data_IF_030740099812
#
_entry.id   IF_030740099812
#
_cell.length_a   1.000
_cell.length_b   1.000
_cell.length_c   1.000
_cell.angle_alpha   90.00
_cell.angle_beta   90.00
_cell.angle_gamma   90.00
#
_symmetry.space_group_name_H-M   'P 1'
#
loop_
_entity.id
_entity.type
_entity.pdbx_description
1 polymer ?
#
# COMPACT_ATOMS: atom_id res chain seq x y z
N UNK A 1 14.07 -4.68 1.24
CA UNK A 1 13.38 -3.12 1.18
C UNK A 1 13.92 -2.39 1.91
N UNK A 2 13.90 -1.09 1.09
CA UNK A 2 14.91 0.07 1.83
C UNK A 2 13.27 0.34 2.67
N UNK A 3 13.65 1.80 3.27
CA UNK A 3 12.67 2.55 3.84
C UNK A 3 11.38 3.35 2.76
N UNK A 4 12.68 3.94 1.92
CA UNK A 4 11.50 4.36 0.78
C UNK A 4 10.65 3.65 0.11
N UNK A 5 11.34 2.79 -0.14
CA UNK A 5 10.12 1.41 -0.93
C UNK A 5 9.34 1.12 -0.22
N UNK A 6 9.69 0.73 1.32
CA UNK A 6 8.23 0.34 2.23
C UNK A 6 7.33 1.23 2.36
N UNK A 7 7.65 2.82 2.59
CA UNK A 7 6.63 3.80 2.33
C UNK A 7 5.91 4.26 1.19
N UNK A 8 6.82 3.75 0.02
CA UNK A 8 6.06 3.74 -1.42
C UNK A 8 4.46 2.33 -1.48
N UNK A 9 5.26 1.41 -0.81
CA UNK A 9 4.14 0.02 -1.12
C UNK A 9 3.29 0.37 -0.05
N UNK A 10 3.43 1.05 1.35
CA UNK A 10 2.46 1.19 2.38
C UNK A 10 1.25 2.46 1.46
N UNK A 11 2.18 3.50 1.09
CA UNK A 11 0.87 4.49 0.32
C UNK A 11 0.29 3.58 -0.99
N UNK A 12 0.64 2.46 -1.21
CA UNK A 12 0.08 2.35 -2.57
C UNK A 12 -1.15 1.30 -1.78
N UNK A 13 -0.65 0.63 -1.00
CA UNK A 13 -2.12 -0.25 -0.21
C UNK A 13 -2.55 0.16 0.18
N UNK A 14 -2.55 1.46 0.85
CA UNK A 14 -3.46 2.34 1.91
C UNK A 14 -4.81 2.41 0.34
N UNK A 15 -3.89 3.33 -0.88
CA UNK A 15 -4.59 3.70 -1.67
C UNK A 15 -5.43 2.47 -2.23
N UNK A 16 -5.01 1.18 -2.84
CA UNK A 16 -5.47 0.15 -3.34
C UNK A 16 -6.81 -0.16 -2.18
N UNK A 17 -6.56 -0.57 -1.03
CA UNK A 17 -7.57 -0.86 -0.17
C UNK A 17 -8.91 0.14 -0.36
N UNK A 18 -8.38 1.73 -0.41
CA UNK A 18 -9.44 2.54 -0.23
C UNK A 18 -10.13 2.32 -1.83
N UNK A 19 -9.64 1.74 -2.87
CA UNK A 19 -10.50 1.97 -4.25
C UNK A 19 -11.49 0.62 -4.43
N UNK A 20 -10.63 -0.77 -3.98
CA UNK A 20 -10.99 -1.77 -3.85
C UNK A 20 -12.39 -1.80 -2.55
N UNK A 21 -13.99 -2.26 -3.10
CA UNK A 21 -14.55 -2.65 -2.41
C UNK A 21 -15.21 -3.96 -1.97
N UNK A 22 -14.47 -5.03 -2.21
CA UNK A 22 -14.56 -6.56 -1.72
C UNK A 22 -13.39 -7.30 -1.75
N UNK A 23 -13.13 -8.64 -1.34
CA UNK A 23 -12.37 -9.14 -1.24
C UNK A 23 -10.78 -9.57 -0.76
N UNK A 24 -10.39 -10.11 0.15
CA UNK A 24 -9.05 -10.23 0.10
C UNK A 24 -7.72 -9.17 1.21
N UNK A 25 -9.12 -8.19 1.68
CA UNK A 25 -8.78 -6.42 2.48
C UNK A 25 -7.78 -7.48 3.61
N UNK A 26 -7.84 -8.61 3.96
CA UNK A 26 -7.03 -9.19 5.26
C UNK A 26 -5.58 -9.20 5.67
N UNK A 27 -5.53 -9.61 4.19
CA UNK A 27 -4.03 -9.64 3.71
C UNK A 27 -3.00 -8.10 3.67
N UNK A 28 -4.08 -7.60 2.41
CA UNK A 28 -3.67 -6.30 2.31
C UNK A 28 -3.49 -5.73 3.92
N UNK A 29 -4.16 -5.49 4.29
CA UNK A 29 -4.74 -4.45 5.73
C UNK A 29 -2.96 -4.86 6.84
N UNK A 30 -3.09 -6.65 7.00
CA UNK A 30 -1.65 -7.11 7.79
C UNK A 30 -0.69 -6.70 7.16
N UNK A 31 -0.06 -6.59 5.85
CA UNK A 31 1.10 -6.36 5.21
C UNK A 31 1.25 -4.71 5.55
N UNK A 32 0.62 -3.77 5.92
CA UNK A 32 0.35 -2.27 5.90
C UNK A 32 0.54 -2.25 7.07
N UNK A 33 -0.01 -3.05 8.14
CA UNK A 33 0.35 -2.62 9.23
C UNK A 33 1.68 -3.26 9.64
N UNK A 34 2.02 -3.88 9.11
CA UNK A 34 3.59 -4.84 9.27
C UNK A 34 4.79 -3.88 8.77
N UNK A 35 4.31 -3.28 7.69
CA UNK A 35 5.31 -2.12 6.90
C UNK A 35 4.94 -0.86 8.18
N UNK A 36 3.97 -0.21 8.12
CA UNK A 36 3.90 0.50 9.58
C UNK A 36 4.38 0.53 10.51
N UNK A 37 4.73 -0.86 11.27
CA UNK A 37 5.48 -1.51 12.41
C UNK A 37 6.81 -0.74 12.08
N UNK A 38 7.26 -1.66 11.02
CA UNK A 38 8.84 -1.40 10.75
C UNK A 38 9.24 -0.20 10.43
N UNK A 39 8.49 0.91 10.06
CA UNK A 39 8.79 2.13 9.98
C UNK A 39 8.48 2.59 10.97
N UNK A 40 7.93 2.53 12.08
CA UNK A 40 7.77 2.83 13.28
C UNK A 40 6.55 4.14 12.90
N UNK A 41 5.71 4.06 12.32
CA UNK A 41 4.22 5.06 11.90
C UNK A 41 2.99 4.77 12.47
N UNK A 42 3.54 5.12 13.98
CA UNK A 42 2.66 5.39 15.26
C UNK A 42 0.95 5.50 14.64
N UNK A 43 0.98 6.48 13.65
CA UNK A 43 -0.31 6.63 13.21
C UNK A 43 -0.81 5.72 12.28
N UNK A 44 0.01 5.85 11.61
CA UNK A 44 -0.69 4.45 10.88
C UNK A 44 -0.91 3.21 11.16
N UNK A 45 -0.60 2.97 12.08
CA UNK A 45 -0.54 1.83 13.06
C UNK A 45 -1.61 1.67 13.99
N UNK A 46 -1.99 3.13 14.70
CA UNK A 46 -3.33 2.92 15.21
C UNK A 46 -4.77 3.13 13.93
N UNK A 47 -4.46 4.09 12.96
CA UNK A 47 -5.11 4.06 11.81
C UNK A 47 -5.53 2.69 11.05
N UNK A 48 -4.82 1.74 10.62
CA UNK A 48 -4.86 0.22 10.48
C UNK A 48 -5.33 -0.78 11.22
N UNK A 49 -5.11 -0.71 12.79
CA UNK A 49 -5.13 -1.74 13.84
C UNK A 49 -7.24 -1.48 13.84
N UNK A 50 -7.05 0.04 13.75
CA UNK A 50 -8.99 0.28 13.79
C UNK A 50 -9.72 -0.44 13.00
N UNK A 51 -9.38 0.06 11.34
CA UNK A 51 -9.76 -0.50 10.32
C UNK A 51 -9.75 -1.94 10.70
N UNK A 52 -9.00 -2.79 10.60
CA UNK A 52 -8.49 -4.05 11.04
C UNK A 52 -9.84 -5.49 11.96
N UNK A 53 -9.85 -4.26 12.63
CA UNK A 53 -11.24 -4.87 13.67
C UNK A 53 -12.40 -4.43 13.44
N UNK A 54 -12.48 -3.84 12.30
CA UNK A 54 -14.14 -3.55 11.39
C UNK A 54 -13.78 -4.65 9.90
N UNK A 55 -13.25 -4.87 9.34
CA UNK A 55 -12.81 -6.09 8.69
C UNK A 55 -13.89 -7.10 8.79
N UNK A 56 -15.40 -7.17 8.75
CA UNK A 56 -16.09 -8.48 8.82
C UNK A 56 -17.71 -7.95 9.05
N UNK A 57 -17.88 -6.20 9.46
CA UNK A 57 -18.73 -5.42 9.38
C UNK A 57 -19.44 -5.25 8.23
N UNK A 58 -20.97 -4.81 8.06
CA UNK A 58 -21.38 -3.95 6.91
C UNK A 58 -20.56 -2.66 6.55
N UNK A 59 -19.72 -2.18 7.36
CA UNK A 59 -18.98 -0.44 7.61
C UNK A 59 -18.02 -0.47 7.42
N UNK A 60 -16.93 -1.36 6.60
CA UNK A 60 -15.47 -1.69 6.59
C UNK A 60 -15.50 -0.63 5.42
N UNK A 61 -15.48 0.82 5.44
CA UNK A 61 -15.08 1.50 4.21
C UNK A 61 -13.80 1.55 3.75
N UNK A 62 -12.75 1.27 3.41
CA UNK A 62 -11.44 1.85 2.58
C UNK A 62 -11.35 3.57 2.51
N UNK A 63 -12.66 4.61 2.65
CA UNK A 63 -11.89 6.18 2.58
C UNK A 63 -11.66 6.98 4.03
N UNK A 64 -11.70 5.47 4.76
CA UNK A 64 -10.98 6.08 5.79
C UNK A 64 -9.59 5.68 5.98
N UNK A 65 -8.80 5.72 4.84
CA UNK A 65 -7.72 6.12 4.83
C UNK A 65 -6.86 6.83 3.57
N UNK A 66 -8.31 7.80 3.07
CA UNK A 66 -8.08 8.64 2.11
C UNK A 66 -8.83 9.76 3.29
N UNK A 67 -7.43 10.34 4.43
CA UNK A 67 -6.96 10.91 4.91
C UNK A 67 -5.57 11.63 5.13
N UNK A 68 -4.71 13.00 5.25
CA UNK A 68 -3.80 13.36 5.52
C UNK A 68 -2.65 12.61 6.25
N UNK A 69 -1.25 12.23 5.83
CA UNK A 69 -0.69 11.41 6.39
C UNK A 69 -0.28 11.64 7.54
N UNK A 70 -0.37 12.55 8.45
CA UNK A 70 -0.42 13.20 9.54
C UNK A 70 -1.32 12.79 10.86
N UNK A 71 -2.40 12.34 9.96
CA UNK A 71 -3.62 11.18 10.80
C UNK A 71 -3.89 9.54 10.43
N UNK A 72 -1.99 9.32 9.65
CA UNK A 72 -1.88 7.65 9.60
C UNK A 72 -2.87 7.31 8.00
N UNK A 73 -3.12 8.20 7.31
CA UNK A 73 -3.55 8.32 5.77
C UNK A 73 -2.33 8.26 5.18
N UNK A 74 -2.87 7.79 3.74
CA UNK A 74 -2.30 8.03 2.54
C UNK A 74 -1.55 9.25 1.55
N UNK A 75 -2.75 10.32 1.92
CA UNK A 75 -2.84 11.62 1.18
C UNK A 75 -1.23 12.12 1.69
N UNK A 76 -0.81 12.96 0.65
CA UNK A 76 0.84 13.60 1.07
C UNK A 76 2.07 12.38 1.40
N UNK A 77 1.73 10.99 1.50
CA UNK A 77 3.10 10.49 1.96
C UNK A 77 4.39 10.02 1.05
N UNK A 78 4.02 10.15 -0.58
CA UNK A 78 4.98 10.22 -1.74
C UNK A 78 5.51 11.37 -1.15
N UNK A 79 4.59 12.24 -1.96
CA UNK A 79 5.07 14.21 -1.52
C UNK A 79 6.19 14.49 -0.50
N UNK A 80 5.76 13.97 0.78
CA UNK A 80 6.65 13.80 1.75
C UNK A 80 8.12 13.49 1.93
N UNK A 81 8.22 12.38 0.87
CA UNK A 81 9.55 11.49 0.92
C UNK A 81 10.04 11.47 -0.42
N UNK A 82 9.66 12.16 -1.47
CA UNK A 82 10.50 12.33 -2.95
C UNK A 82 10.93 11.28 -3.16
N UNK A 83 9.38 10.23 -3.15
CA UNK A 83 9.17 8.96 -3.96
C UNK A 83 8.61 8.84 -5.36
N UNK A 84 9.31 8.53 -6.16
CA UNK A 84 8.84 8.11 -7.67
C UNK A 84 7.74 7.12 -7.64
N UNK A 85 6.85 6.98 -8.26
CA UNK A 85 5.93 5.83 -8.54
C UNK A 85 7.06 5.13 -9.57
N UNK A 86 7.95 4.73 -9.77
CA UNK A 86 8.26 3.49 -10.48
C UNK A 86 8.27 2.25 -9.58
N UNK A 87 8.81 1.16 -10.62
CA UNK A 87 8.60 -0.46 -10.48
C UNK A 87 10.38 -0.70 -11.11
N UNK A 88 10.64 -0.43 -12.04
CA UNK A 88 11.78 -1.55 -12.59
C UNK A 88 12.93 -1.33 -11.81
N UNK A 89 13.12 -0.23 -11.29
CA UNK A 89 14.23 0.18 -10.50
C UNK A 89 14.02 0.04 -9.30
N UNK A 90 13.39 -0.77 -9.07
CA UNK A 90 13.21 -1.47 -7.28
C UNK A 90 13.80 -2.28 -7.30
N UNK A 91 14.12 -2.37 -5.88
CA UNK A 91 14.65 -4.13 -5.37
C UNK A 91 13.31 -5.62 -5.79
N UNK A 92 13.77 -6.15 -6.29
CA UNK A 92 12.58 -7.86 -6.28
C UNK A 92 11.99 -8.18 -5.35
N UNK A 93 12.16 -7.49 -3.71
CA UNK A 93 11.60 -7.81 -2.59
C UNK A 93 9.99 -6.64 -3.22
N UNK A 94 10.29 -5.56 -3.38
CA UNK A 94 9.46 -4.45 -3.72
C UNK A 94 8.66 -5.14 -4.65
N UNK A 95 9.26 -5.45 -6.01
CA UNK A 95 8.36 -5.94 -7.01
C UNK A 95 7.44 -6.41 -6.72
N UNK A 96 8.16 -8.44 -6.36
CA UNK A 96 7.10 -9.09 -5.84
C UNK A 96 5.98 -8.42 -5.16
N UNK A 97 6.04 -8.20 -4.02
CA UNK A 97 4.96 -7.57 -3.22
C UNK A 97 3.90 -6.55 -3.26
N UNK A 98 4.62 -5.70 -4.37
CA UNK A 98 3.78 -4.55 -5.34
C UNK A 98 2.51 -5.54 -6.62
N UNK A 99 3.09 -6.39 -6.49
CA UNK A 99 2.63 -7.54 -7.80
C UNK A 99 1.43 -8.46 -6.91
N UNK A 100 1.66 -9.05 -5.89
CA UNK A 100 0.93 -9.09 -5.03
C UNK A 100 -0.45 -8.78 -4.74
N UNK A 101 -0.05 -7.39 -4.16
CA UNK A 101 -0.58 -6.94 -2.96
C UNK A 101 -1.37 -5.59 -4.04
N UNK A 102 -1.13 -5.35 -4.93
CA UNK A 102 -1.58 -4.02 -5.54
C UNK A 102 -2.69 -5.14 -6.86
N UNK A 103 -3.84 -4.15 -7.10
CA UNK A 103 -5.02 -5.10 -7.76
C UNK A 103 -4.90 -4.56 -9.33
N UNK A 104 -4.19 -3.48 -9.86
CA UNK A 104 -4.27 -2.94 -10.42
C UNK A 104 -2.72 -2.02 -10.77
N UNK A 105 -1.51 -2.70 -10.61
CA UNK A 105 -0.31 -1.95 -10.73
C UNK A 105 0.33 -1.17 -12.13
N UNK A 106 -0.48 -1.70 -12.96
CA UNK A 106 -0.13 -0.70 -14.45
C UNK A 106 -0.80 0.61 -14.19
N UNK A 107 -1.82 1.37 -13.53
CA UNK A 107 -1.65 2.18 -13.20
C UNK A 107 -1.17 3.09 -12.13
N UNK A 108 -0.60 2.14 -11.04
CA UNK A 108 -0.03 2.28 -9.94
C UNK A 108 1.40 2.83 -10.09
N UNK A 109 2.06 2.70 -11.27
CA UNK A 109 3.29 2.91 -11.45
C UNK A 109 3.40 3.31 -13.04
N UNK A 110 4.80 4.24 -13.02
CA UNK A 110 4.56 5.26 -14.50
C UNK A 110 5.40 4.29 -15.21
N UNK A 111 6.20 3.61 -14.83
CA UNK A 111 7.17 2.89 -15.96
C UNK A 111 7.13 1.08 -15.89
N UNK A 112 5.58 1.09 -15.66
CA UNK A 112 4.93 -0.23 -15.76
C UNK A 112 4.91 -0.83 -16.99
N UNK A 113 6.46 -1.19 -17.23
CA UNK A 113 6.43 -2.61 -18.34
C UNK A 113 5.61 -3.66 -17.79
N UNK A 114 4.33 -4.13 -18.77
CA UNK A 114 4.16 -5.73 -18.01
C UNK A 114 4.91 -6.34 -18.76
N UNK A 115 5.51 -7.29 -17.40
CA UNK A 115 6.76 -8.43 -17.35
C UNK A 115 6.02 -9.39 -18.56
N UNK A 116 6.43 -9.46 -19.71
CA UNK A 116 5.84 -10.45 -20.88
C UNK A 116 6.65 -11.43 -19.84
N UNK A 117 6.19 -12.18 -19.65
CA UNK A 117 6.45 -14.03 -19.26
C UNK A 117 7.60 -14.28 -20.10
N UNK A 118 8.61 -14.16 -20.45
CA UNK A 118 10.46 -14.20 -21.16
C UNK A 118 10.74 -15.26 -19.83
N UNK A 119 8.97 -16.88 -20.09
CA UNK A 119 10.21 -18.24 -20.46
C UNK A 119 10.31 -18.64 -19.06
N UNK A 120 9.36 -19.63 -18.45
CA UNK A 120 9.42 -20.90 -18.63
C UNK A 120 8.33 -22.06 -18.68
#
# INVERSE_FOLDING_TARGET
>A
MNDKEKTLLLELILRDIRANWAFDLEKRVNVALNLATELKLEKHIELIADFQQTMGSNWCDGRHFRTSVEYGGYEGMSSMHNLEYTYNDKSEEFKAMAYEYITYPEYAFEDWEQIQNTLL
#
